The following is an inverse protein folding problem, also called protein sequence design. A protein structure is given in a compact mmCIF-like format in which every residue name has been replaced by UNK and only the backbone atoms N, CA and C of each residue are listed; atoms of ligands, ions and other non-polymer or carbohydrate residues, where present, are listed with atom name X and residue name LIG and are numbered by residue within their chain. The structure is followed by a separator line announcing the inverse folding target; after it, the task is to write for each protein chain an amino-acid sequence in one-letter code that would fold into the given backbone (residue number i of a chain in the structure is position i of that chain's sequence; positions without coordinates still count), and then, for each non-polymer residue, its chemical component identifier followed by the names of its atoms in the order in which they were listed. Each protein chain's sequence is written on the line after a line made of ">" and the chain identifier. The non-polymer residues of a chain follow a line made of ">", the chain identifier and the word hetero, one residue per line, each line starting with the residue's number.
data_IF_143471025000
#
_entry.id   IF_143471025000
#
_cell.length_a   1.000
_cell.length_b   1.000
_cell.length_c   1.000
_cell.angle_alpha   90.00
_cell.angle_beta   90.00
_cell.angle_gamma   90.00
#
_symmetry.space_group_name_H-M   'P 1'
#
loop_
_entity.id
_entity.type
_entity.pdbx_description
1 polymer ?
#
# COMPACT_ATOMS: atom_id res chain seq x y z
N UNK A 1 16.70 0.55 -21.84
CA UNK A 1 16.72 2.50 -21.41
C UNK A 1 15.37 2.59 -20.44
N UNK A 2 14.55 2.35 -21.26
CA UNK A 2 12.87 2.40 -20.64
C UNK A 2 12.67 1.98 -19.21
N UNK A 3 13.30 0.53 -19.26
CA UNK A 3 13.22 -0.14 -17.45
C UNK A 3 13.94 0.62 -16.67
N UNK A 4 14.96 1.25 -17.04
CA UNK A 4 15.71 2.11 -16.22
C UNK A 4 15.11 3.30 -15.91
N UNK A 5 14.94 3.84 -16.53
CA UNK A 5 14.06 5.16 -16.28
C UNK A 5 12.71 4.82 -15.63
N UNK A 6 11.95 4.05 -15.45
CA UNK A 6 10.79 3.41 -14.71
C UNK A 6 11.46 3.32 -13.53
N UNK A 7 12.37 2.41 -13.56
CA UNK A 7 12.67 2.11 -11.60
C UNK A 7 13.33 3.56 -11.22
N UNK A 8 14.49 4.59 -11.69
CA UNK A 8 14.53 5.67 -11.07
C UNK A 8 13.57 6.40 -11.24
N UNK A 9 12.17 6.65 -11.78
CA UNK A 9 10.92 7.30 -11.63
C UNK A 9 10.35 7.04 -10.34
N UNK A 10 10.19 5.40 -10.02
CA UNK A 10 9.73 4.83 -9.04
C UNK A 10 10.81 4.77 -7.54
N UNK A 11 12.00 5.07 -7.57
CA UNK A 11 12.55 5.35 -6.85
C UNK A 11 13.43 6.27 -6.34
N UNK A 12 12.80 7.61 -7.10
CA UNK A 12 13.39 8.87 -6.99
C UNK A 12 14.44 9.33 -5.95
N UNK A 13 13.61 9.70 -4.83
CA UNK A 13 14.30 9.95 -3.50
C UNK A 13 15.40 9.56 -3.37
N UNK A 14 15.92 8.24 -3.20
CA UNK A 14 17.26 7.10 -3.62
C UNK A 14 17.73 7.82 -4.76
N UNK A 15 17.63 7.59 -5.85
CA UNK A 15 17.98 7.47 -7.36
C UNK A 15 18.78 9.00 -7.43
N UNK A 16 18.22 10.17 -6.86
CA UNK A 16 18.26 11.04 -7.21
C UNK A 16 19.73 12.02 -6.67
N UNK A 17 19.86 11.04 -5.18
CA UNK A 17 20.97 11.36 -4.24
C UNK A 17 22.17 10.63 -5.38
N UNK A 18 21.97 9.69 -6.17
CA UNK A 18 23.33 8.70 -6.19
C UNK A 18 23.77 9.46 -7.76
N UNK A 19 25.57 9.87 -7.84
CA UNK A 19 26.27 9.67 -8.56
C UNK A 19 25.82 9.53 -10.21
N UNK A 20 25.63 8.27 -10.13
CA UNK A 20 24.76 7.86 -11.31
C UNK A 20 23.83 8.66 -11.50
N UNK A 21 23.07 9.71 -11.37
CA UNK A 21 22.03 10.28 -11.38
C UNK A 21 22.55 11.29 -12.06
N UNK A 22 23.59 12.21 -11.50
CA UNK A 22 24.38 13.39 -11.90
C UNK A 22 25.31 13.20 -13.17
N UNK A 23 25.45 11.88 -13.57
CA UNK A 23 26.25 11.52 -14.89
C UNK A 23 24.74 10.70 -15.89
N UNK A 24 23.66 11.50 -15.83
CA UNK A 24 22.68 10.72 -16.94
C UNK A 24 23.06 12.06 -18.18
N UNK A 25 22.50 11.75 -18.90
CA UNK A 25 22.29 12.44 -20.41
C UNK A 25 21.53 13.26 -20.45
N UNK A 26 21.48 14.34 -20.53
CA UNK A 26 20.34 15.71 -21.15
C UNK A 26 19.25 15.05 -21.63
N UNK A 27 19.11 14.06 -22.51
CA UNK A 27 17.96 13.17 -23.14
C UNK A 27 17.63 12.97 -22.06
N UNK A 28 18.22 11.65 -21.42
CA UNK A 28 17.47 10.63 -20.26
C UNK A 28 16.50 11.65 -19.12
N UNK A 29 17.47 12.83 -18.93
CA UNK A 29 16.72 13.75 -17.55
C UNK A 29 15.42 14.16 -17.82
N UNK A 30 15.35 14.70 -19.54
CA UNK A 30 14.44 15.43 -19.56
C UNK A 30 13.06 14.36 -19.87
N UNK A 31 13.39 13.26 -20.24
CA UNK A 31 12.35 12.01 -20.41
C UNK A 31 11.85 11.82 -19.16
N UNK A 32 12.79 11.60 -17.76
CA UNK A 32 12.06 11.40 -16.80
C UNK A 32 11.67 12.41 -15.93
N UNK A 33 12.17 13.73 -16.11
CA UNK A 33 11.38 15.38 -15.20
C UNK A 33 10.13 15.55 -16.36
N UNK A 34 9.79 15.07 -17.58
CA UNK A 34 8.79 14.85 -18.35
C UNK A 34 7.75 14.05 -17.57
N UNK A 35 8.06 12.61 -17.11
CA UNK A 35 7.17 11.80 -16.68
C UNK A 35 6.39 12.15 -15.13
N UNK A 36 5.40 11.74 -15.24
CA UNK A 36 4.09 11.96 -14.03
C UNK A 36 4.33 11.13 -12.88
N UNK A 37 5.49 10.33 -13.85
CA UNK A 37 5.77 9.07 -12.32
C UNK A 37 7.23 9.57 -11.49
N UNK A 38 7.71 10.41 -11.80
CA UNK A 38 8.94 10.85 -11.37
C UNK A 38 8.61 10.90 -9.74
N UNK A 39 8.86 10.00 -8.69
CA UNK A 39 7.80 10.73 -7.34
C UNK A 39 8.78 11.05 -6.51
N UNK A 40 9.01 12.55 -6.97
CA UNK A 40 9.66 13.59 -5.98
C UNK A 40 8.77 14.65 -6.08
N UNK A 41 8.44 15.69 -5.04
CA UNK A 41 7.81 16.95 -4.81
C UNK A 41 8.53 18.08 -5.49
N UNK A 42 8.22 18.58 -5.90
CA UNK A 42 8.78 19.91 -7.29
C UNK A 42 9.69 20.58 -6.68
N UNK A 43 9.93 20.49 -5.48
CA UNK A 43 11.45 21.38 -5.07
C UNK A 43 12.33 20.39 -4.90
N UNK A 44 12.03 18.95 -4.87
CA UNK A 44 12.80 18.24 -4.89
C UNK A 44 13.62 17.65 -6.16
N UNK A 45 12.40 17.71 -6.92
CA UNK A 45 12.99 17.38 -8.77
C UNK A 45 14.07 18.99 -9.25
N UNK A 46 13.51 20.49 -8.77
CA UNK A 46 14.15 21.29 -8.86
C UNK A 46 15.70 21.31 -8.45
N UNK A 47 15.62 20.66 -6.92
CA UNK A 47 17.38 20.50 -6.80
C UNK A 47 18.15 19.52 -6.96
N UNK A 48 17.66 18.26 -7.71
CA UNK A 48 18.23 17.00 -8.63
C UNK A 48 18.53 17.61 -9.81
N UNK A 49 17.87 18.44 -10.21
CA UNK A 49 17.87 19.35 -12.11
C UNK A 49 19.07 20.10 -11.67
N UNK A 50 18.93 21.30 -10.58
CA UNK A 50 20.01 21.90 -10.27
C UNK A 50 21.43 21.02 -9.92
N UNK A 51 21.20 20.56 -8.96
CA UNK A 51 22.78 19.34 -8.75
C UNK A 51 23.08 18.90 -10.07
N UNK A 52 22.31 18.55 -11.08
CA UNK A 52 22.52 17.59 -12.38
C UNK A 52 23.46 18.88 -12.84
N UNK A 53 23.03 19.53 -13.35
CA UNK A 53 23.44 21.01 -13.66
C UNK A 53 24.52 21.26 -13.63
N UNK A 54 24.71 21.38 -12.36
CA UNK A 54 26.19 21.46 -11.55
C UNK A 54 26.98 20.94 -12.02
N UNK A 55 26.59 19.87 -11.41
CA UNK A 55 27.52 18.71 -12.14
C UNK A 55 28.47 18.23 -13.39
N UNK A 56 27.19 19.02 -14.46
CA UNK A 56 27.61 18.98 -16.21
C UNK A 56 28.69 20.59 -16.29
N UNK A 57 28.50 21.26 -15.58
CA UNK A 57 29.03 22.55 -15.54
C UNK A 57 30.41 22.58 -15.01
N UNK A 58 30.33 21.53 -14.15
CA UNK A 58 31.91 21.33 -13.17
C UNK A 58 31.73 22.50 -11.48
N UNK A 59 31.03 23.05 -11.69
CA UNK A 59 30.61 23.63 -10.62
C UNK A 59 30.30 23.24 -9.21
N UNK A 60 31.04 23.32 -8.13
CA UNK A 60 30.79 22.73 -6.56
C UNK A 60 30.20 23.77 -5.89
N UNK A 61 30.33 24.69 -5.84
CA UNK A 61 29.87 25.86 -4.99
C UNK A 61 28.32 26.51 -5.25
N UNK A 62 28.07 27.13 -3.75
CA UNK A 62 27.05 27.49 -3.62
C UNK A 62 26.46 28.35 -4.83
N UNK A 63 25.13 28.23 -4.87
CA UNK A 63 24.60 29.27 -5.71
C UNK A 63 24.48 31.18 -5.74
N UNK A 64 25.24 31.43 -4.16
CA UNK A 64 25.34 32.38 -3.63
C UNK A 64 26.55 33.44 -4.31
N UNK A 65 27.66 32.07 -4.37
CA UNK A 65 29.06 32.52 -4.69
C UNK A 65 29.29 32.40 -6.24
N UNK A 66 28.33 32.02 -7.23
CA UNK A 66 28.81 31.66 -8.69
C UNK A 66 29.19 33.05 -9.20
N UNK A 67 30.65 32.97 -10.02
CA UNK A 67 30.66 33.57 -10.82
C UNK A 67 29.62 34.33 -11.95
N UNK A 68 29.51 35.07 -12.82
CA UNK A 68 28.81 35.19 -14.14
C UNK A 68 28.95 34.34 -15.26
N UNK A 69 30.27 33.81 -15.22
CA UNK A 69 30.62 32.58 -16.09
C UNK A 69 30.49 31.16 -15.77
N UNK A 70 30.15 31.55 -14.37
CA UNK A 70 29.61 29.72 -13.87
C UNK A 70 27.87 29.78 -14.09
N UNK A 71 27.36 30.61 -13.31
CA UNK A 71 26.26 31.16 -13.79
C UNK A 71 25.61 31.01 -15.39
N UNK A 72 26.10 31.15 -16.25
CA UNK A 72 26.43 31.18 -17.81
C UNK A 72 26.33 29.30 -18.34
N UNK A 73 27.33 28.99 -18.09
CA UNK A 73 27.33 27.54 -17.71
C UNK A 73 26.43 26.88 -17.38
N UNK A 74 25.78 26.98 -16.04
CA UNK A 74 25.30 26.26 -15.40
C UNK A 74 22.99 26.51 -16.18
N UNK A 75 23.32 27.76 -16.27
CA UNK A 75 22.28 28.06 -17.19
C UNK A 75 21.79 27.59 -18.63
N UNK A 76 23.43 27.54 -19.00
CA UNK A 76 23.40 26.55 -20.46
C UNK A 76 22.96 25.32 -20.36
N UNK A 77 22.97 24.43 -19.38
CA UNK A 77 23.08 23.15 -18.90
C UNK A 77 21.33 23.07 -18.80
N UNK A 78 21.52 23.92 -17.60
CA UNK A 78 19.33 24.16 -17.25
C UNK A 78 18.26 24.28 -18.67
N UNK A 79 19.06 24.95 -19.60
CA UNK A 79 18.31 25.50 -20.74
C UNK A 79 17.52 24.55 -21.64
N UNK A 80 16.41 24.24 -21.81
CA UNK A 80 15.66 22.44 -22.55
C UNK A 80 15.05 21.62 -21.66
N UNK A 81 16.10 22.13 -20.03
CA UNK A 81 15.36 20.89 -18.83
C UNK A 81 14.39 21.80 -17.98
N UNK A 82 14.54 22.65 -17.83
CA UNK A 82 13.86 23.84 -17.45
C UNK A 82 12.04 23.65 -17.89
N UNK A 83 11.72 23.60 -18.88
CA UNK A 83 10.43 23.79 -18.83
C UNK A 83 9.69 22.79 -19.07
N UNK A 84 10.48 21.22 -18.40
CA UNK A 84 10.28 20.39 -18.15
C UNK A 84 9.34 19.93 -16.24
N UNK A 85 10.17 20.81 -15.85
CA UNK A 85 10.20 21.57 -14.34
C UNK A 85 8.58 22.08 -13.92
N UNK A 86 7.83 21.90 -13.18
CA UNK A 86 6.49 22.44 -13.05
C UNK A 86 6.45 23.42 -12.23
N UNK A 87 7.57 24.43 -12.19
CA UNK A 87 7.68 25.59 -11.43
C UNK A 87 6.23 26.09 -10.56
N UNK A 88 5.62 26.37 -11.40
CA UNK A 88 4.05 26.68 -10.33
C UNK A 88 3.79 26.16 -9.33
N UNK A 89 4.32 24.91 -8.88
CA UNK A 89 3.89 23.67 -7.95
C UNK A 89 5.20 23.95 -6.66
N UNK A 90 6.09 24.44 -7.24
CA UNK A 90 7.47 24.77 -6.45
C UNK A 90 6.90 25.68 -5.20
N UNK A 91 7.10 25.64 -4.14
CA UNK A 91 6.81 25.99 -2.87
C UNK A 91 7.54 27.83 -2.87
N UNK A 92 6.68 28.58 -2.22
CA UNK A 92 6.72 30.10 -2.02
C UNK A 92 8.32 30.42 -1.72
N UNK A 93 9.18 29.72 -0.60
CA UNK A 93 10.01 29.85 0.16
C UNK A 93 11.02 29.35 -0.82
N UNK A 94 10.80 28.03 -1.29
CA UNK A 94 12.14 27.11 -2.08
C UNK A 94 12.16 28.21 -3.50
N UNK A 95 11.42 28.86 -3.87
CA UNK A 95 11.67 29.44 -5.34
C UNK A 95 12.43 30.79 -5.09
N UNK A 96 11.98 31.72 -4.22
CA UNK A 96 12.89 32.65 -3.95
C UNK A 96 14.55 32.87 -3.46
N UNK A 97 14.18 31.50 -2.88
CA UNK A 97 15.65 31.15 -2.06
C UNK A 97 16.91 30.43 -2.59
N UNK A 98 15.75 29.27 -3.90
CA UNK A 98 16.92 28.83 -4.58
C UNK A 98 16.91 29.05 -5.93
N UNK A 99 15.52 28.88 -6.33
CA UNK A 99 15.26 28.66 -8.39
C UNK A 99 15.79 30.01 -8.73
N UNK A 100 15.15 31.40 -8.28
CA UNK A 100 15.13 32.69 -8.56
C UNK A 100 16.96 33.13 -8.60
N UNK A 101 17.16 32.93 -7.89
CA UNK A 101 18.82 33.33 -7.43
C UNK A 101 19.55 33.00 -8.91
N UNK A 102 19.18 31.71 -8.86
CA UNK A 102 20.33 31.29 -10.39
C UNK A 102 19.89 31.85 -11.85
N UNK A 103 19.25 32.73 -11.70
CA UNK A 103 18.95 33.55 -13.08
C UNK A 103 18.57 32.99 -14.13
N UNK A 104 18.10 31.57 -13.90
CA UNK A 104 18.10 30.25 -15.09
C UNK A 104 15.82 31.06 -15.72
N UNK A 105 15.54 31.25 -14.74
CA UNK A 105 14.29 31.38 -14.70
C UNK A 105 13.67 32.69 -15.49
N UNK A 106 12.96 32.80 -16.55
CA UNK A 106 12.68 33.91 -17.58
C UNK A 106 11.31 35.08 -16.31
N UNK A 107 12.05 36.33 -16.59
CA UNK A 107 10.96 37.05 -15.29
C UNK A 107 9.73 36.56 -16.24
N UNK A 108 9.13 36.23 -16.90
CA UNK A 108 7.75 36.57 -17.39
C UNK A 108 7.25 34.94 -16.97
N UNK A 109 7.87 34.20 -16.42
CA UNK A 109 7.61 32.56 -15.57
C UNK A 109 7.49 32.52 -14.21
N UNK A 110 8.87 33.62 -13.43
CA UNK A 110 8.83 33.98 -12.59
C UNK A 110 7.99 34.67 -12.09
N UNK A 111 7.14 36.17 -12.63
CA UNK A 111 5.96 36.73 -12.42
C UNK A 111 4.44 36.19 -12.90
N UNK A 112 4.54 34.78 -13.60
CA UNK A 112 3.53 33.74 -13.65
C UNK A 112 3.31 33.18 -12.49
N UNK A 113 4.17 32.68 -11.98
CA UNK A 113 4.46 31.85 -10.72
C UNK A 113 3.79 32.58 -9.85
N UNK A 114 4.31 33.60 -9.21
CA UNK A 114 3.93 34.55 -8.21
C UNK A 114 2.53 35.06 -8.02
N UNK A 115 2.42 35.44 -9.48
CA UNK A 115 0.57 35.12 -9.30
C UNK A 115 -0.42 34.01 -9.09
N UNK A 116 0.43 33.22 -9.77
CA UNK A 116 -0.61 31.55 -9.17
C UNK A 116 -0.58 31.22 -7.60
N UNK A 117 0.24 31.71 -6.79
CA UNK A 117 0.95 31.55 -5.48
C UNK A 117 0.16 32.85 -5.02
N UNK A 118 -0.09 33.68 -5.34
CA UNK A 118 -1.38 34.59 -4.45
C UNK A 118 -2.42 34.74 -4.79
N UNK A 119 -3.31 33.84 -5.61
CA UNK A 119 -4.30 33.85 -6.01
C UNK A 119 -4.53 32.50 -5.54
N UNK A 120 -3.65 31.26 -5.10
CA UNK A 120 -3.80 30.26 -5.01
C UNK A 120 -3.93 30.09 -3.79
N UNK A 121 -2.46 30.81 -2.54
CA UNK A 121 -2.84 31.02 -1.40
C UNK A 121 -3.63 31.22 -0.23
N UNK A 122 -5.01 31.89 -1.02
CA UNK A 122 -6.28 32.63 -0.08
C UNK A 122 -7.35 31.20 0.38
N UNK A 123 -6.73 29.97 -0.25
CA UNK A 123 -7.40 28.48 0.07
C UNK A 123 -7.24 28.38 1.26
N UNK A 124 -6.56 28.46 2.07
CA UNK A 124 -6.50 27.75 3.73
C UNK A 124 -7.54 28.05 4.91
N UNK A 125 -8.14 29.53 4.65
CA UNK A 125 -8.72 29.90 5.59
C UNK A 125 -10.11 30.29 5.46
N UNK A 126 -10.82 29.12 5.48
CA UNK A 126 -12.18 28.76 6.00
C UNK A 126 -13.56 28.96 4.61
N UNK A 127 -14.32 27.30 4.95
CA UNK A 127 -15.31 27.27 4.65
C UNK A 127 -16.02 27.13 2.98
N UNK A 128 -16.45 25.66 3.01
CA UNK A 128 -16.93 24.98 2.42
C UNK A 128 -18.41 25.76 0.70
N UNK A 129 -17.82 25.26 -0.28
CA UNK A 129 -18.33 25.06 -1.97
C UNK A 129 -17.62 25.89 -3.04
N UNK A 130 -17.79 25.09 -3.87
CA UNK A 130 -16.95 25.41 -5.25
C UNK A 130 -17.45 26.63 -5.51
N UNK A 131 -16.25 27.84 -5.75
CA UNK A 131 -16.99 29.21 -6.37
C UNK A 131 -15.91 28.62 -7.98
N UNK A 132 -16.77 28.60 -8.51
CA UNK A 132 -16.38 28.59 -10.57
C UNK A 132 -15.58 30.02 -10.51
N UNK A 133 -13.96 29.98 -10.51
CA UNK A 133 -12.67 30.77 -10.59
C UNK A 133 -13.16 31.49 -11.88
N UNK A 134 -12.83 32.44 -12.66
CA UNK A 134 -12.47 32.93 -13.71
C UNK A 134 -11.43 32.37 -14.11
N UNK A 135 -11.55 31.09 -15.07
CA UNK A 135 -10.22 30.81 -15.73
C UNK A 135 -9.15 31.87 -15.96
N UNK A 136 -7.77 31.65 -15.91
CA UNK A 136 -6.57 32.44 -16.40
C UNK A 136 -7.21 32.01 -17.97
N UNK A 137 -6.80 32.87 -18.62
CA UNK A 137 -6.75 33.18 -19.74
C UNK A 137 -5.76 32.22 -20.27
N UNK A 138 -6.00 31.26 -20.85
CA UNK A 138 -5.11 30.07 -21.67
C UNK A 138 -4.77 28.76 -20.48
N UNK A 139 -5.24 29.02 -19.24
CA UNK A 139 -5.43 27.57 -18.67
C UNK A 139 -5.63 26.00 -18.43
N UNK A 140 -5.87 25.38 -18.72
CA UNK A 140 -7.04 24.24 -18.77
C UNK A 140 -6.64 23.02 -17.63
N UNK A 141 -7.58 22.62 -17.24
CA UNK A 141 -7.59 21.32 -16.12
C UNK A 141 -6.48 20.75 -16.53
N UNK A 142 -5.93 20.72 -17.59
CA UNK A 142 -5.25 19.49 -18.30
C UNK A 142 -4.08 20.01 -18.54
N UNK A 143 -3.29 21.18 -18.22
CA UNK A 143 -2.04 21.65 -18.15
C UNK A 143 -1.26 21.26 -17.04
N UNK A 144 -0.23 20.33 -17.37
CA UNK A 144 0.93 19.58 -16.58
C UNK A 144 1.34 20.42 -15.58
N UNK A 145 1.79 21.69 -16.01
CA UNK A 145 2.21 22.76 -14.77
C UNK A 145 1.45 23.02 -13.72
N UNK A 146 0.15 22.35 -13.77
CA UNK A 146 -0.63 22.94 -12.70
C UNK A 146 -0.97 21.54 -11.81
N UNK A 147 -0.19 20.49 -12.30
CA UNK A 147 -0.80 18.64 -11.82
C UNK A 147 0.14 18.60 -11.16
N UNK A 148 0.77 18.48 -9.83
CA UNK A 148 1.20 17.48 -9.09
C UNK A 148 1.79 16.86 -9.95
N UNK A 149 3.30 16.16 -9.66
CA UNK A 149 3.70 14.56 -10.03
C UNK A 149 3.13 13.45 -8.75
N UNK A 150 3.07 12.50 -9.28
CA UNK A 150 2.53 11.23 -8.18
C UNK A 150 3.96 11.59 -7.35
N UNK A 151 3.58 12.00 -5.93
CA UNK A 151 4.47 12.67 -5.32
C UNK A 151 5.16 11.73 -4.64
N UNK A 152 4.76 10.49 -4.20
CA UNK A 152 5.53 9.22 -3.68
C UNK A 152 5.23 7.73 -4.02
N UNK A 153 6.28 6.68 -4.11
CA UNK A 153 5.96 5.87 -4.40
C UNK A 153 6.15 5.40 -3.07
N UNK A 154 4.29 5.24 -2.37
CA UNK A 154 3.49 4.97 -1.01
C UNK A 154 3.75 3.10 -0.87
N UNK A 155 4.72 2.67 -1.98
CA UNK A 155 3.98 1.07 -1.80
C UNK A 155 5.33 0.54 -2.39
N UNK A 156 6.43 0.75 -1.87
CA UNK A 156 7.84 0.88 -2.73
C UNK A 156 8.13 -0.69 -2.62
N UNK A 157 8.44 -0.78 -3.84
CA UNK A 157 8.71 -2.42 -4.11
C UNK A 157 8.14 -3.07 -5.36
N UNK A 158 6.18 -2.56 -5.06
CA UNK A 158 5.41 -3.30 -5.82
C UNK A 158 5.55 -3.32 -7.23
N UNK A 159 5.13 -5.10 -7.63
CA UNK A 159 4.67 -5.09 -9.12
C UNK A 159 3.37 -4.56 -9.58
N UNK A 160 2.06 -4.92 -8.83
CA UNK A 160 0.97 -4.19 -8.93
C UNK A 160 0.91 -3.05 -8.85
N UNK A 161 1.17 -2.07 -8.13
CA UNK A 161 0.83 -0.55 -7.87
C UNK A 161 2.10 0.32 -8.97
N UNK A 162 2.61 -0.18 -9.58
CA UNK A 162 3.58 0.61 -10.77
C UNK A 162 3.38 1.37 -11.87
N UNK A 163 4.05 2.00 -12.60
CA UNK A 163 3.67 2.91 -13.79
C UNK A 163 2.39 3.44 -13.83
N UNK A 164 1.25 3.26 -14.54
CA UNK A 164 -0.32 4.08 -14.60
C UNK A 164 -0.92 3.68 -13.75
N UNK A 165 -0.56 2.82 -12.62
CA UNK A 165 -1.40 2.35 -11.41
C UNK A 165 -0.68 2.97 -10.11
N UNK A 166 0.20 4.08 -10.29
CA UNK A 166 0.70 4.56 -8.68
C UNK A 166 -0.52 5.62 -8.61
N UNK A 167 -0.95 6.24 -9.00
CA UNK A 167 -2.50 7.31 -8.52
C UNK A 167 -3.43 6.01 -7.83
N UNK A 168 -3.24 4.75 -7.57
CA UNK A 168 -4.08 4.11 -7.09
C UNK A 168 -3.51 3.93 -5.45
N UNK A 169 -2.52 4.28 -5.33
CA UNK A 169 -1.41 4.40 -3.98
C UNK A 169 -2.22 5.21 -3.46
N UNK A 170 -2.49 6.66 -3.55
CA UNK A 170 -3.13 7.42 -3.13
C UNK A 170 -4.44 7.52 -2.94
N UNK A 171 -5.49 6.50 -3.50
CA UNK A 171 -6.74 5.78 -2.92
C UNK A 171 -6.15 5.21 -1.71
N UNK A 172 -5.60 4.17 -1.56
CA UNK A 172 -5.49 3.36 -1.02
C UNK A 172 -5.24 4.14 0.75
N UNK A 173 -4.50 4.69 0.52
CA UNK A 173 -3.76 5.89 1.41
C UNK A 173 -4.43 6.68 2.04
N UNK A 174 -6.01 7.18 1.18
CA UNK A 174 -7.41 8.22 1.30
C UNK A 174 -7.89 7.37 2.00
N UNK A 175 -7.96 5.87 1.89
CA UNK A 175 -8.83 4.99 2.39
C UNK A 175 -8.34 4.66 3.89
N UNK A 176 -7.06 4.27 3.67
CA UNK A 176 -6.22 4.57 5.31
C UNK A 176 -6.72 5.22 6.44
N UNK A 177 -6.71 6.99 5.46
CA UNK A 177 -6.20 8.10 6.59
C UNK A 177 -5.34 9.12 6.40
N UNK A 178 -4.54 8.36 5.74
CA UNK A 178 -3.32 9.05 5.79
C UNK A 178 -2.71 9.33 4.66
N UNK A 179 -2.45 9.95 4.11
CA UNK A 179 -2.15 10.60 2.92
C UNK A 179 -1.18 10.56 2.09
N UNK A 180 -0.18 10.27 3.81
CA UNK A 180 1.47 10.11 3.00
C UNK A 180 2.17 9.19 3.71
N UNK A 181 1.08 8.22 4.01
CA UNK A 181 2.18 6.50 4.68
C UNK A 181 2.69 5.91 3.28
N UNK A 182 3.71 5.74 3.75
CA UNK A 182 4.56 4.84 3.53
C UNK A 182 4.27 3.15 3.83
N UNK A 183 4.25 2.30 3.16
CA UNK A 183 4.37 0.40 3.25
C UNK A 183 5.69 0.03 2.64
N UNK A 184 5.70 -1.19 3.83
CA UNK A 184 6.84 -1.71 3.24
C UNK A 184 6.33 -3.30 2.77
N UNK A 185 6.34 -4.14 1.88
CA UNK A 185 6.13 -5.38 0.96
C UNK A 185 6.84 -6.44 2.56
N UNK A 186 5.77 -7.09 2.81
CA UNK A 186 5.87 -8.54 3.32
C UNK A 186 6.26 -9.51 2.71
N UNK A 187 5.02 -9.88 1.93
CA UNK A 187 4.87 -10.31 1.03
C UNK A 187 4.42 -10.59 -0.64
N UNK A 188 4.98 -11.14 -0.94
CA UNK A 188 4.74 -11.21 -2.82
C UNK A 188 4.71 -12.95 -3.08
N UNK A 189 3.37 -13.39 -3.95
CA UNK A 189 3.05 -14.47 -3.68
C UNK A 189 4.68 -15.23 -5.05
N UNK A 190 4.37 -14.30 -5.95
CA UNK A 190 5.31 -14.62 -6.83
C UNK A 190 6.81 -15.14 -6.88
N UNK A 191 7.33 -14.09 -5.63
CA UNK A 191 8.33 -14.29 -5.22
C UNK A 191 8.69 -15.09 -4.26
N UNK A 192 7.61 -15.25 -3.53
CA UNK A 192 7.81 -16.36 -2.16
C UNK A 192 7.24 -17.46 -2.21
N UNK A 193 6.66 -17.61 -3.73
CA UNK A 193 5.60 -19.13 -3.48
C UNK A 193 4.50 -18.96 -3.28
N UNK A 194 3.54 -19.68 -4.29
CA UNK A 194 1.81 -19.38 -4.16
C UNK A 194 1.19 -20.48 -2.73
N UNK A 195 1.96 -21.14 -1.69
CA UNK A 195 1.45 -21.95 -1.11
C UNK A 195 0.44 -20.86 0.20
N UNK A 196 0.07 -21.72 1.01
CA UNK A 196 -0.98 -20.91 2.06
C UNK A 196 -0.32 -21.39 2.90
N UNK A 197 1.43 -22.12 3.35
CA UNK A 197 2.19 -22.37 4.10
C UNK A 197 2.93 -21.57 4.24
N UNK A 198 3.35 -20.85 3.24
CA UNK A 198 4.18 -19.76 2.84
C UNK A 198 3.61 -18.33 3.06
N UNK A 199 2.07 -18.05 3.07
CA UNK A 199 1.77 -16.98 3.71
C UNK A 199 1.48 -16.80 4.83
N UNK A 200 1.30 -17.68 5.35
CA UNK A 200 1.12 -17.98 7.18
C UNK A 200 2.28 -17.85 7.63
N UNK A 201 3.54 -18.22 6.96
CA UNK A 201 5.13 -18.23 7.29
C UNK A 201 5.53 -16.20 7.29
N UNK A 202 4.94 -16.00 6.60
CA UNK A 202 5.43 -14.09 6.29
C UNK A 202 4.48 -13.35 7.00
N UNK A 203 2.74 -13.54 7.20
CA UNK A 203 1.59 -13.21 7.09
C UNK A 203 0.92 -12.99 8.69
N UNK A 204 1.45 -14.18 9.28
CA UNK A 204 1.00 -14.41 10.10
C UNK A 204 1.08 -13.43 11.60
N UNK A 205 0.47 -12.82 12.14
CA UNK A 205 0.91 -12.03 13.52
C UNK A 205 1.27 -10.75 12.36
N UNK A 206 1.22 -10.11 11.64
CA UNK A 206 1.33 -8.87 10.73
C UNK A 206 0.00 -7.92 10.89
N UNK A 207 0.07 -6.84 11.37
CA UNK A 207 -0.78 -6.29 11.30
C UNK A 207 -0.49 -4.35 11.58
N UNK A 208 -0.94 -3.83 11.32
CA UNK A 208 -1.82 -3.32 10.30
C UNK A 208 -1.56 -4.16 8.87
N UNK A 209 -2.40 -4.39 7.86
CA UNK A 209 -1.83 -5.11 6.51
C UNK A 209 -3.15 -4.54 5.17
N UNK A 210 -2.20 -4.62 4.34
CA UNK A 210 -2.90 -4.30 2.94
C UNK A 210 -2.75 -5.88 2.47
N UNK A 211 -4.09 -6.32 1.54
CA UNK A 211 -3.83 -7.65 0.54
C UNK A 211 -4.28 -6.95 -0.60
N UNK A 212 -3.56 -6.89 -1.58
CA UNK A 212 -3.94 -6.62 -2.93
C UNK A 212 -3.31 -7.69 -3.61
N UNK A 213 -4.17 -7.98 -5.01
CA UNK A 213 -4.13 -9.36 -5.76
C UNK A 213 -4.35 -8.79 -7.32
N UNK A 214 -3.90 -9.41 -7.83
CA UNK A 214 -4.32 -9.51 -9.68
C UNK A 214 -5.09 -10.70 -10.14
N UNK A 215 -6.50 -10.51 -10.53
CA UNK A 215 -6.82 -11.40 -11.46
C UNK A 215 -6.45 -11.76 -12.42
N UNK A 216 -6.40 -12.47 -13.48
CA UNK A 216 -6.62 -12.91 -14.60
C UNK A 216 -7.12 -12.10 -15.69
N UNK A 217 -7.60 -11.22 -15.91
CA UNK A 217 -7.83 -9.98 -16.62
C UNK A 217 -8.23 -9.15 -16.25
N UNK A 218 -7.26 -8.68 -15.11
CA UNK A 218 -6.12 -7.90 -15.00
C UNK A 218 -7.12 -6.72 -13.89
N UNK A 219 -7.91 -7.50 -13.09
CA UNK A 219 -8.60 -6.84 -11.51
C UNK A 219 -7.57 -6.63 -10.74
N UNK A 220 -7.37 -5.47 -10.50
CA UNK A 220 -7.02 -5.45 -8.87
C UNK A 220 -7.80 -5.04 -7.93
N UNK A 221 -7.91 -5.88 -6.91
CA UNK A 221 -9.13 -5.76 -5.92
C UNK A 221 -8.12 -6.34 -4.50
N UNK A 222 -8.63 -6.57 -3.22
CA UNK A 222 -7.78 -6.97 -2.05
C UNK A 222 -8.65 -6.25 -0.94
N UNK A 223 -8.14 -6.21 0.16
CA UNK A 223 -8.58 -5.97 1.58
C UNK A 223 -7.58 -5.63 2.03
N UNK A 224 -7.56 -4.56 3.08
CA UNK A 224 -7.18 -3.85 4.48
C UNK A 224 -7.79 -4.80 5.95
N UNK A 225 -7.02 -4.79 6.84
CA UNK A 225 -6.98 -5.14 8.18
C UNK A 225 -6.12 -4.22 8.72
N UNK A 226 -6.59 -4.33 9.80
CA UNK A 226 -6.34 -3.42 11.61
C UNK A 226 -6.13 -4.45 12.63
N UNK A 227 -6.20 -5.77 12.00
CA UNK A 227 -5.96 -6.93 12.92
C UNK A 227 -4.74 -7.90 12.42
N UNK A 228 -4.25 -8.90 12.66
CA UNK A 228 -3.46 -9.98 12.43
C UNK A 228 -4.25 -11.03 12.03
N UNK A 229 -3.83 -11.73 10.99
CA UNK A 229 -3.98 -13.24 10.80
C UNK A 229 -3.22 -13.76 11.95
N UNK A 230 -4.19 -14.95 13.16
CA UNK A 230 -3.42 -14.87 14.07
C UNK A 230 -4.39 -16.61 14.51
N UNK A 231 -3.87 -17.00 15.02
CA UNK A 231 -4.39 -19.13 14.99
C UNK A 231 -5.40 -18.46 16.78
N UNK A 232 -6.53 -18.50 16.40
CA UNK A 232 -7.85 -18.13 17.79
C UNK A 232 -7.80 -19.73 17.96
N UNK A 233 -8.40 -20.58 17.58
CA UNK A 233 -8.63 -22.01 17.72
C UNK A 233 -7.75 -23.07 17.34
N UNK A 234 -7.83 -24.37 17.66
CA UNK A 234 -7.14 -25.48 16.83
C UNK A 234 -8.48 -25.87 15.56
N UNK A 235 -9.47 -25.57 15.09
CA UNK A 235 -10.64 -25.12 14.21
C UNK A 235 -10.57 -23.69 13.04
N UNK A 236 -9.81 -23.23 13.52
CA UNK A 236 -10.14 -22.10 12.68
C UNK A 236 -10.63 -20.84 13.71
N UNK A 237 -10.55 -19.75 13.54
CA UNK A 237 -11.37 -18.82 14.16
C UNK A 237 -11.91 -17.60 13.22
N UNK A 238 -13.02 -16.79 13.41
CA UNK A 238 -12.73 -15.50 13.19
C UNK A 238 -12.31 -14.41 13.66
N UNK A 239 -12.05 -13.07 13.10
CA UNK A 239 -10.96 -12.24 14.22
C UNK A 239 -12.13 -10.80 13.89
N UNK A 240 -11.93 -10.13 15.64
CA UNK A 240 -12.66 -8.89 15.42
C UNK A 240 -12.12 -7.83 14.70
N UNK A 241 -12.72 -7.15 14.15
CA UNK A 241 -11.79 -5.53 13.19
C UNK A 241 -12.87 -5.19 13.19
N UNK A 242 -12.28 -3.48 13.71
CA UNK A 242 -13.29 -2.17 13.81
C UNK A 242 -12.97 -1.69 12.63
N UNK A 243 -11.73 -1.36 11.38
CA UNK A 243 -11.44 -1.25 10.15
C UNK A 243 -11.47 -1.94 8.84
N UNK A 244 -11.42 -2.97 9.09
CA UNK A 244 -11.35 -3.98 7.94
C UNK A 244 -12.31 -3.29 7.08
N UNK A 245 -11.34 -3.25 5.44
CA UNK A 245 -12.56 -3.15 4.51
C UNK A 245 -11.72 -3.99 3.11
N UNK A 246 -13.40 -3.73 2.28
CA UNK A 246 -12.35 -5.00 1.00
C UNK A 246 -12.26 -3.75 -0.38
N UNK A 247 -12.38 -3.39 -0.87
CA UNK A 247 -12.05 -2.67 -2.40
C UNK A 247 -11.24 -3.71 -3.49
N UNK A 248 -11.62 -2.68 -4.59
CA UNK A 248 -11.35 -2.78 -5.36
C UNK A 248 -10.98 -1.74 -6.39
N UNK A 249 -9.80 -1.67 -7.07
CA UNK A 249 -9.12 -0.19 -7.64
C UNK A 249 -9.51 -0.54 -9.20
N UNK A 250 -9.75 -1.60 -9.91
CA UNK A 250 -10.44 -1.23 -11.34
C UNK A 250 -11.55 -2.09 -11.34
N UNK A 251 -12.38 -1.61 -11.08
CA UNK A 251 -13.93 -2.65 -11.20
C UNK A 251 -13.88 -2.78 -12.71
N UNK A 252 -14.35 -3.66 -13.55
CA UNK A 252 -14.90 -4.01 -14.61
C UNK A 252 -15.93 -2.93 -15.01
N UNK A 253 -15.90 -2.76 -16.47
CA UNK A 253 -16.33 -1.73 -16.87
C UNK A 253 -15.52 -0.46 -16.75
N UNK A 254 -14.75 -0.14 -16.36
CA UNK A 254 -13.57 1.19 -16.39
C UNK A 254 -14.69 2.05 -14.90
N UNK A 255 -15.31 1.58 -13.96
CA UNK A 255 -15.50 2.54 -13.20
C UNK A 255 -14.16 3.03 -12.15
N UNK A 256 -15.02 4.21 -11.33
CA UNK A 256 -13.73 4.42 -10.22
C UNK A 256 -13.27 3.07 -8.90
N UNK A 257 -12.51 3.51 -8.59
CA UNK A 257 -11.96 2.47 -7.35
C UNK A 257 -13.28 2.71 -6.17
N UNK A 258 -13.47 1.60 -5.83
CA UNK A 258 -14.30 1.32 -4.58
C UNK A 258 -14.38 0.92 -2.90
N UNK A 259 -14.49 1.47 -2.42
CA UNK A 259 -14.54 0.65 -0.73
C UNK A 259 -15.68 -0.05 -0.30
N UNK A 260 -15.07 -1.11 0.42
CA UNK A 260 -16.71 -1.97 1.00
C UNK A 260 -15.83 -1.99 2.64
N UNK A 261 -16.45 -1.29 3.15
CA UNK A 261 -16.54 -1.19 4.74
C UNK A 261 -17.11 -2.66 5.58
N UNK A 262 -16.27 -2.81 6.40
CA UNK A 262 -16.85 -4.47 7.38
C UNK A 262 -18.49 -3.50 8.05
N UNK A 263 -19.16 -4.73 7.71
CA UNK A 263 -20.37 -4.43 8.36
C UNK A 263 -20.43 -5.70 10.01
N UNK A 264 -20.10 -6.60 9.30
CA UNK A 264 -20.24 -7.80 10.31
C UNK A 264 -18.79 -7.97 11.24
N UNK A 265 -18.58 -6.82 12.08
CA UNK A 265 -17.44 -6.78 12.47
C UNK A 265 -16.88 -8.14 13.24
N UNK A 266 -16.96 -8.73 14.28
CA UNK A 266 -17.01 -10.16 15.10
C UNK A 266 -16.93 -11.19 13.76
N UNK A 267 -16.77 -11.13 11.91
CA UNK A 267 -16.57 -11.46 11.32
C UNK A 267 -15.73 -11.21 10.41
N UNK A 268 -14.78 -10.32 10.69
CA UNK A 268 -13.99 -9.96 9.53
C UNK A 268 -12.86 -10.18 8.71
N UNK A 269 -11.76 -11.23 9.57
CA UNK A 269 -11.02 -12.29 9.31
C UNK A 269 -11.28 -13.12 9.37
N UNK A 270 -10.69 -14.23 8.66
CA UNK A 270 -10.71 -15.74 9.25
C UNK A 270 -9.52 -16.34 9.26
N UNK A 271 -9.23 -17.00 9.96
CA UNK A 271 -8.29 -18.42 9.83
C UNK A 271 -8.31 -19.19 9.09
N UNK A 272 -7.18 -20.34 8.33
CA UNK A 272 -7.64 -21.51 8.04
C UNK A 272 -5.87 -21.46 7.43
N UNK A 273 -5.67 -22.30 8.04
CA UNK A 273 -3.93 -23.15 7.82
C UNK A 273 -3.74 -23.56 6.41
N UNK A 274 -4.51 -23.69 5.21
CA UNK A 274 -4.66 -24.44 4.37
C UNK A 274 -4.95 -23.21 2.99
N UNK A 275 -5.37 -21.98 3.30
CA UNK A 275 -5.56 -20.76 2.75
C UNK A 275 -4.90 -19.74 2.79
N UNK A 276 -4.65 -19.03 1.78
CA UNK A 276 -4.39 -17.85 2.12
C UNK A 276 -4.70 -16.90 2.57
N UNK A 277 -4.92 -15.46 2.76
CA UNK A 277 -5.74 -14.28 3.27
C UNK A 277 -7.39 -14.72 3.16
N UNK A 278 -8.11 -14.73 4.10
CA UNK A 278 -9.22 -14.72 3.92
C UNK A 278 -10.58 -13.48 4.52
N UNK A 279 -11.08 -12.76 4.07
CA UNK A 279 -12.09 -11.55 4.40
C UNK A 279 -13.23 -12.06 4.77
N UNK A 280 -13.86 -11.83 5.55
CA UNK A 280 -15.85 -12.28 5.79
C UNK A 280 -16.17 -13.87 6.72
N UNK A 281 -17.18 -13.79 7.25
CA UNK A 281 -18.01 -14.78 7.28
C UNK A 281 -18.34 -14.95 5.61
N UNK A 282 -18.42 -16.45 5.52
CA UNK A 282 -18.54 -17.70 4.38
C UNK A 282 -17.41 -16.92 3.07
N UNK A 283 -16.36 -16.13 3.19
CA UNK A 283 -15.47 -15.23 2.98
C UNK A 283 -16.03 -14.61 1.34
N UNK A 284 -15.99 -13.16 1.88
CA UNK A 284 -16.18 -12.28 1.08
C UNK A 284 -15.23 -11.89 -0.11
N UNK A 285 -13.64 -12.21 0.18
CA UNK A 285 -12.82 -12.88 -0.52
C UNK A 285 -11.90 -13.92 -0.23
N UNK A 286 -11.46 -15.35 -0.42
CA UNK A 286 -11.38 -15.61 -0.25
C UNK A 286 -9.78 -16.22 -1.13
N UNK A 287 -8.47 -16.23 -0.95
CA UNK A 287 -7.21 -16.60 -1.85
C UNK A 287 -6.66 -18.05 -1.65
N UNK A 288 -6.93 -18.67 -2.15
CA UNK A 288 -6.77 -20.24 -2.18
C UNK A 288 -5.15 -20.67 -2.14
N UNK A 289 -4.48 -21.71 -1.81
CA UNK A 289 -3.33 -22.12 -1.76
C UNK A 289 -3.15 -22.46 -3.31
N UNK A 290 -1.61 -21.81 -3.93
CA UNK A 290 -1.69 -22.12 -5.48
C UNK A 290 -2.58 -21.53 -6.37
N UNK A 291 -3.41 -20.14 -5.65
CA UNK A 291 -4.19 -19.29 -6.12
C UNK A 291 -4.04 -19.44 -8.13
N UNK A 292 -2.30 -19.32 -8.32
CA UNK A 292 -2.30 -18.76 -9.53
C UNK A 292 -2.43 -20.08 -11.17
N UNK A 293 -2.36 -20.94 -10.24
CA UNK A 293 -2.73 -22.61 -11.34
C UNK A 293 -4.25 -23.28 -10.68
N UNK A 294 -5.16 -22.34 -9.98
CA UNK A 294 -6.43 -22.98 -10.17
C UNK A 294 -7.34 -21.68 -9.79
N UNK A 295 -8.97 -21.80 -9.63
CA UNK A 295 -10.09 -21.30 -10.02
C UNK A 295 -10.38 -21.53 -9.06
N UNK A 296 -10.11 -21.68 -7.67
CA UNK A 296 -10.85 -22.23 -6.52
C UNK A 296 -10.82 -20.98 -5.35
N UNK A 297 -10.19 -20.20 -5.71
CA UNK A 297 -10.44 -18.59 -4.77
C UNK A 297 -11.71 -17.63 -5.48
N UNK A 298 -12.31 -17.24 -4.02
CA UNK A 298 -14.13 -16.51 -4.17
C UNK A 298 -14.12 -15.88 -3.89
N UNK A 299 -15.35 -15.19 -3.97
CA UNK A 299 -15.80 -13.78 -3.41
C UNK A 299 -17.30 -14.09 -3.15
N UNK A 300 -17.27 -14.34 -1.84
CA UNK A 300 -19.35 -14.02 -1.85
C UNK A 300 -19.95 -13.08 -1.40
N UNK A 301 -18.71 -11.70 -1.62
CA UNK A 301 -19.37 -10.65 -1.32
C UNK A 301 -20.53 -10.09 -1.39
N UNK A 302 -21.79 -9.48 -1.16
CA UNK A 302 -21.68 -8.38 0.25
C UNK A 302 -21.78 -9.39 1.41
N UNK A 303 -21.45 -10.12 2.00
CA UNK A 303 -21.93 -10.86 3.42
C UNK A 303 -21.53 -10.45 4.56
N UNK A 304 -19.93 -9.72 4.63
CA UNK A 304 -19.43 -9.27 5.79
C UNK A 304 -19.30 -7.94 5.63
N UNK A 305 -18.99 -7.59 4.41
CA UNK A 305 -18.02 -6.32 3.93
C UNK A 305 -19.79 -6.00 3.33
N UNK A 306 -19.93 -4.71 2.77
CA UNK A 306 -20.99 -4.14 2.27
C UNK A 306 -20.51 -2.64 1.40
N UNK A 307 -21.02 -1.89 0.65
CA UNK A 307 -20.78 -0.83 -0.16
C UNK A 307 -21.53 -0.04 -1.41
N UNK A 308 -21.23 0.57 -2.16
CA UNK A 308 -21.99 0.75 -3.48
C UNK A 308 -21.31 -0.11 -4.22
N UNK A 309 -22.90 -0.90 -5.10
CA UNK A 309 -22.50 -2.03 -6.18
C UNK A 309 -22.11 -3.19 -5.80
N UNK A 310 -22.01 -3.48 -4.13
CA UNK A 310 -21.27 -4.64 -3.81
C UNK A 310 -22.11 -6.16 -4.18
N UNK A 311 -21.07 -6.81 -4.88
CA UNK A 311 -22.00 -7.78 -5.68
C UNK A 311 -20.37 -9.08 -5.57
N UNK A 312 -20.45 -10.27 -5.59
CA UNK A 312 -19.67 -11.55 -6.15
C UNK A 312 -18.56 -11.11 -7.40
N UNK A 313 -19.32 -10.16 -8.38
CA UNK A 313 -18.33 -10.04 -9.62
C UNK A 313 -17.93 -8.76 -9.35
N UNK A 314 -17.43 -7.85 -8.28
CA UNK A 314 -16.99 -6.85 -8.14
C UNK A 314 -15.31 -6.66 -8.18
N UNK A 315 -14.75 -7.69 -7.36
CA UNK A 315 -13.69 -7.93 -6.46
C UNK A 315 -12.74 -8.35 -7.58
N UNK A 316 -13.06 -9.31 -8.27
CA UNK A 316 -12.37 -10.03 -9.95
C UNK A 316 -13.24 -10.54 -10.44
N UNK A 317 -14.23 -10.18 -10.46
CA UNK A 317 -15.07 -10.37 -12.13
C UNK A 317 -15.99 -11.65 -12.35
N UNK A 318 -15.60 -13.05 -11.15
CA UNK A 318 -16.42 -13.75 -11.18
C UNK A 318 -16.47 -14.23 -9.46
N UNK A 319 -17.63 -14.70 -9.20
CA UNK A 319 -17.46 -15.95 -7.80
C UNK A 319 -16.39 -16.47 -7.91
N UNK A 320 -16.28 -17.27 -8.95
CA UNK A 320 -14.82 -18.27 -8.64
C UNK A 320 -13.65 -17.38 -9.59
N UNK A 321 -12.51 -17.50 -8.81
CA UNK A 321 -11.32 -16.57 -10.17
C UNK A 321 -9.71 -17.64 -9.52
N UNK A 322 -9.13 -16.85 -10.86
CA UNK A 322 -7.44 -17.25 -10.84
C UNK A 322 -7.04 -16.19 -10.04
N UNK A 323 -6.30 -16.01 -9.15
CA UNK A 323 -5.28 -15.03 -8.65
C UNK A 323 -3.87 -15.15 -9.24
N UNK A 324 -3.90 -14.20 -10.42
CA UNK A 324 -1.97 -14.73 -10.88
C UNK A 324 -0.71 -14.36 -9.67
N UNK A 325 -1.04 -13.27 -9.42
CA UNK A 325 -0.13 -12.33 -7.90
C UNK A 325 -1.15 -12.14 -6.51
N UNK A 326 -0.16 -12.19 -5.98
CA UNK A 326 -0.87 -10.74 -4.83
C UNK A 326 0.24 -10.40 -3.80
N UNK A 327 0.39 -9.31 -3.53
CA UNK A 327 1.39 -8.84 -2.67
C UNK A 327 0.68 -8.26 -1.19
N UNK A 328 1.49 -8.61 -0.37
CA UNK A 328 0.82 -7.81 1.27
C UNK A 328 1.97 -7.04 1.67
N UNK A 329 1.17 -6.09 2.28
CA UNK A 329 2.23 -4.65 2.83
C UNK A 329 1.42 -4.12 4.14
N UNK A 330 2.80 -3.94 5.12
CA UNK A 330 2.56 -3.33 6.42
C UNK A 330 2.80 -1.93 6.53
N UNK A 331 2.85 -1.31 7.45
CA UNK A 331 3.69 -0.02 7.68
C UNK A 331 4.61 0.35 7.72
N UNK A 332 5.73 0.89 7.25
CA UNK A 332 6.87 0.99 6.98
C UNK A 332 7.11 1.81 8.10
N UNK A 333 8.54 1.23 8.99
CA UNK A 333 9.03 1.93 9.82
C UNK A 333 10.23 2.48 9.78
N UNK A 334 9.68 3.89 10.21
CA UNK A 334 10.62 4.89 10.05
C UNK A 334 11.98 4.74 10.96
N UNK A 335 12.74 4.27 10.23
CA UNK A 335 14.10 4.12 11.27
C UNK A 335 14.41 5.39 11.87
N UNK A 336 14.23 5.77 12.82
CA UNK A 336 15.12 6.37 13.82
C UNK A 336 16.19 6.81 13.82
N UNK A 337 17.14 7.81 12.76
CA UNK A 337 18.69 7.99 12.70
C UNK A 337 19.19 7.89 13.85
N UNK A 338 19.97 6.92 14.40
CA UNK A 338 19.89 6.86 16.27
C UNK A 338 21.04 7.84 16.10
N UNK A 339 20.43 9.02 16.92
CA UNK A 339 21.32 10.00 17.24
C UNK A 339 21.90 10.09 19.09
N UNK A 340 22.55 9.13 19.34
CA UNK A 340 22.71 9.13 20.73
C UNK A 340 22.92 10.32 21.77
N UNK A 341 22.35 9.93 22.89
CA UNK A 341 21.97 11.35 23.87
C UNK A 341 20.74 10.09 25.04
N UNK A 342 21.28 10.50 26.37
CA UNK A 342 21.63 10.49 27.23
C UNK A 342 20.22 11.06 27.91
N UNK A 343 19.65 9.93 28.98
CA UNK A 343 18.34 9.98 28.80
C UNK A 343 17.85 11.42 29.70
N UNK A 344 16.43 10.97 30.20
CA UNK A 344 15.86 11.79 30.71
C UNK A 344 14.41 10.94 30.90
N UNK A 345 14.22 10.35 31.96
CA UNK A 345 12.89 9.66 32.29
C UNK A 345 11.79 11.47 32.74
N UNK A 346 10.36 11.07 31.91
CA UNK A 346 9.55 11.71 32.58
C UNK A 346 8.46 10.74 33.12
N UNK A 347 8.41 10.73 34.19
CA UNK A 347 6.70 10.14 34.25
C UNK A 347 5.67 10.81 34.32
N UNK A 348 4.62 9.83 34.05
CA UNK A 348 3.43 10.48 33.72
C UNK A 348 2.94 10.30 34.99
N UNK A 349 2.87 11.56 35.54
CA UNK A 349 1.36 12.17 36.72
C UNK A 349 0.23 12.16 36.10
N UNK A 350 -0.89 11.50 36.11
CA UNK A 350 -1.74 11.51 36.11
C UNK A 350 -2.62 11.58 37.83
N UNK A 351 -3.57 13.10 38.12
CA UNK A 351 -3.72 13.00 39.84
C UNK A 351 -4.70 13.15 39.56
N UNK A 352 -5.69 11.70 40.53
CA UNK A 352 -6.77 11.81 40.87
C UNK A 352 -7.28 12.32 42.48
N UNK A 353 -7.42 13.25 42.50
CA UNK A 353 -8.02 13.35 44.16
C UNK A 353 -8.51 12.85 44.52
N UNK A 354 -8.80 11.80 46.01
CA UNK A 354 -9.94 11.96 46.54
C UNK A 354 -9.16 12.05 47.75
N UNK A 355 -9.66 12.79 48.77
CA UNK A 355 -9.95 12.70 50.62
C UNK A 355 -9.01 12.09 51.71
N UNK A 356 -8.31 12.70 52.34
CA UNK A 356 -8.09 12.51 53.48
C UNK A 356 -7.64 11.28 54.37
N UNK A 357 -6.64 11.32 55.07
CA UNK A 357 -6.77 11.16 56.09
C UNK A 357 -5.52 10.06 57.09
N UNK A 358 -4.89 10.12 57.96
CA UNK A 358 -3.96 9.13 58.37
C UNK A 358 -2.55 9.26 58.71
N UNK A 359 -1.81 10.03 58.86
CA UNK A 359 -0.86 9.42 59.74
C UNK A 359 0.05 7.79 59.51
N UNK A 360 1.76 7.89 59.56
CA UNK A 360 2.21 7.73 60.43
C UNK A 360 3.16 5.76 59.91
N UNK A 361 4.49 6.29 60.17
CA UNK A 361 5.58 5.45 60.24
C UNK A 361 5.98 4.07 59.69
N UNK A 362 6.88 3.98 59.28
CA UNK A 362 8.28 3.66 59.34
C UNK A 362 8.03 1.52 59.82
N UNK A 363 8.24 1.06 59.05
CA UNK A 363 9.06 -0.23 59.02
C UNK A 363 9.68 -0.61 57.96
N UNK A 364 11.40 -0.52 57.97
CA UNK A 364 12.46 -1.49 57.38
C UNK A 364 11.92 -3.22 58.04
N UNK A 365 11.76 -4.25 56.93
CA UNK A 365 12.66 -5.04 57.42
C UNK A 365 13.33 -5.91 56.19
N UNK A 366 14.58 -6.16 55.57
CA UNK A 366 14.93 -7.14 54.83
C UNK A 366 14.97 -8.70 55.82
N UNK A 367 14.80 -9.71 54.38
CA UNK A 367 15.96 -10.58 54.35
C UNK A 367 15.15 -11.69 53.51
N UNK A 368 15.77 -11.89 51.87
CA UNK A 368 17.12 -12.74 52.11
C UNK A 368 16.52 -14.54 52.28
N UNK A 369 16.34 -15.30 51.22
CA UNK A 369 17.71 -16.23 50.61
C UNK A 369 17.01 -17.20 50.26
N UNK A 370 17.04 -17.85 48.67
CA UNK A 370 17.42 -18.51 48.33
C UNK A 370 16.55 -20.20 47.81
N UNK A 371 16.08 -20.45 46.93
CA UNK A 371 16.96 -21.79 46.24
C UNK A 371 15.95 -22.93 46.14
N UNK A 372 16.00 -23.89 44.81
CA UNK A 372 15.91 -25.47 44.40
C UNK A 372 15.23 -25.66 44.39
N UNK A 373 14.93 -26.93 43.54
CA UNK A 373 15.23 -27.46 42.45
C UNK A 373 15.47 -28.16 42.22
N UNK A 374 15.18 -28.75 41.08
CA UNK A 374 14.49 -30.29 40.11
C UNK A 374 13.39 -31.39 40.81
N UNK A 375 13.28 -32.38 39.56
CA UNK A 375 13.82 -32.92 38.31
C UNK A 375 12.84 -34.36 37.96
N UNK A 376 13.08 -34.30 36.71
CA UNK A 376 12.99 -35.51 36.20
C UNK A 376 11.02 -36.85 35.78
N UNK A 377 11.57 -36.87 34.41
CA UNK A 377 11.31 -37.91 34.19
C UNK A 377 9.91 -38.75 34.13
N UNK A 378 9.57 -39.37 32.53
CA UNK A 378 8.89 -40.59 32.89
C UNK A 378 7.68 -41.10 31.29
N UNK A 379 8.61 -41.72 30.32
CA UNK A 379 8.32 -41.85 29.24
C UNK A 379 7.47 -43.18 28.94
N UNK A 380 6.83 -43.89 28.32
CA UNK A 380 6.74 -44.98 27.27
C UNK A 380 5.21 -45.78 27.55
N UNK A 381 4.58 -46.26 26.94
CA UNK A 381 4.49 -47.10 25.72
C UNK A 381 3.48 -48.03 25.01
N UNK A 382 3.16 -47.89 24.13
CA UNK A 382 2.72 -49.08 23.17
C UNK A 382 1.08 -49.54 23.56
N UNK A 383 0.20 -49.54 22.46
CA UNK A 383 0.05 -50.89 21.82
C UNK A 383 -1.18 -50.76 20.52
N UNK A 384 -0.65 -51.33 19.50
CA UNK A 384 -1.12 -51.46 18.53
C UNK A 384 -3.14 -52.64 18.55
N UNK A 385 -3.62 -52.52 17.58
CA UNK A 385 -4.51 -53.58 16.90
C UNK A 385 -5.96 -53.58 15.76
N UNK A 386 -5.13 -54.20 14.73
CA UNK A 386 -6.39 -54.31 13.38
C UNK A 386 -6.87 -55.34 13.00
N UNK A 387 -7.99 -55.13 12.32
CA UNK A 387 -8.53 -56.30 11.50
C UNK A 387 -10.33 -55.90 11.77
N UNK A 388 -11.29 -56.18 10.71
CA UNK A 388 -11.08 -56.82 9.45
C UNK A 388 -12.94 -57.04 9.23
N UNK A 389 -12.75 -57.10 7.59
CA UNK A 389 -14.00 -57.98 6.69
C UNK A 389 -15.16 -57.47 7.09
N UNK A 390 -16.06 -57.43 5.95
CA UNK A 390 -16.27 -58.29 4.54
C UNK A 390 -17.89 -58.24 4.27
N UNK A 391 -18.26 -58.41 2.72
CA UNK A 391 -19.28 -59.47 1.87
C UNK A 391 -20.92 -57.99 2.05
N UNK A 392 -20.87 -57.52 0.80
CA UNK A 392 -21.23 -58.33 -0.41
C UNK A 392 -22.66 -58.54 -0.29
N UNK A 393 -23.32 -58.26 -1.90
CA UNK A 393 -24.41 -58.83 -2.57
C UNK A 393 -25.45 -58.35 -2.49
N UNK A 394 -26.43 -58.12 -3.55
CA UNK A 394 -26.50 -58.49 -5.39
C UNK A 394 -27.90 -57.99 -5.70
N UNK A 395 -27.91 -57.26 -7.15
CA UNK A 395 -28.28 -57.82 -8.23
C UNK A 395 -29.81 -57.85 -8.94
N UNK A 396 -29.63 -57.23 -9.93
CA UNK A 396 -31.10 -57.28 -10.62
C UNK A 396 -31.45 -56.03 -11.58
N UNK A 397 -30.77 -55.75 -13.35
CA UNK A 397 -31.36 -56.39 -14.05
C UNK A 397 -32.37 -56.08 -14.85
N UNK A 398 -32.46 -54.72 -15.96
CA UNK A 398 -33.41 -55.24 -16.80
C UNK A 398 -33.53 -53.80 -17.70
N UNK A 399 -32.82 -54.13 -19.10
CA UNK A 399 -33.23 -53.24 -20.55
C UNK A 399 -34.21 -52.44 -20.36
N UNK A 400 -34.25 -51.26 -21.50
CA UNK A 400 -35.66 -50.77 -22.27
C UNK A 400 -34.98 -49.54 -22.85
N UNK A 401 -34.85 -49.68 -24.56
CA UNK A 401 -34.91 -48.44 -25.43
C UNK A 401 -35.39 -47.29 -25.51
N UNK A 402 -35.67 -46.02 -25.79
CA UNK A 402 -36.38 -45.33 -26.61
C UNK A 402 -36.22 -44.15 -26.34
N UNK A 403 -35.96 -43.47 -27.87
CA UNK A 403 -35.13 -42.21 -27.90
C UNK A 403 -36.61 -41.12 -27.90
N UNK A 404 -35.78 -40.19 -27.86
CA UNK A 404 -36.61 -38.91 -28.11
C UNK A 404 -36.56 -37.25 -27.21
N UNK A 405 -35.57 -36.56 -28.08
CA UNK A 405 -35.59 -34.83 -28.00
C UNK A 405 -35.88 -34.12 -26.24
N UNK A 406 -34.96 -33.32 -26.42
CA UNK A 406 -35.24 -32.20 -25.78
C UNK A 406 -35.03 -31.52 -24.53
N UNK A 407 -34.97 -30.50 -24.35
CA UNK A 407 -34.70 -29.24 -23.63
C UNK A 407 -34.43 -29.57 -22.23
N UNK A 408 -33.57 -28.17 -21.47
CA UNK A 408 -33.67 -28.10 -20.12
C UNK A 408 -32.84 -29.16 -19.11
N UNK A 409 -31.09 -28.30 -19.20
CA UNK A 409 -30.07 -28.50 -17.99
C UNK A 409 -30.16 -28.19 -16.96
N UNK A 410 -31.59 -28.10 -15.97
CA UNK A 410 -31.45 -27.61 -14.81
C UNK A 410 -29.63 -27.96 -14.20
N UNK A 411 -28.88 -26.99 -13.74
CA UNK A 411 -27.65 -27.54 -13.21
C UNK A 411 -27.55 -27.90 -11.37
N UNK A 412 -27.63 -28.96 -10.82
CA UNK A 412 -27.54 -29.34 -9.63
C UNK A 412 -26.48 -28.21 -8.95
N UNK A 413 -27.11 -28.02 -8.15
CA UNK A 413 -26.68 -26.71 -6.74
C UNK A 413 -25.93 -28.02 -5.91
N UNK A 414 -24.54 -28.13 -5.81
CA UNK A 414 -23.79 -28.71 -4.28
C UNK A 414 -24.13 -28.30 -3.47
N UNK A 415 -24.74 -28.72 -2.23
CA UNK A 415 -25.22 -28.58 -1.29
C UNK A 415 -23.76 -28.35 -0.19
N UNK A 416 -23.09 -27.35 -0.06
CA UNK A 416 -22.18 -26.99 1.01
C UNK A 416 -22.73 -27.15 2.43
N UNK A 417 -22.40 -28.02 2.96
CA UNK A 417 -22.79 -27.55 4.72
C UNK A 417 -22.12 -26.56 5.25
N UNK A 418 -22.96 -25.76 5.90
CA UNK A 418 -22.66 -23.81 6.70
C UNK A 418 -21.46 -24.64 7.62
N UNK A 419 -20.82 -23.85 7.03
CA UNK A 419 -19.36 -23.33 8.06
C UNK A 419 -19.66 -22.06 8.17
#
# INVERSE_FOLDING_TARGET
>A
MERCIIYIGENAGECAKTNAFLNLTKDALVKLISSDYFCLEEEDVWRCVLAWAKNQAGVTQPTAHWSEEERARVCQHLSGVMCHVRLLLIDSQVFAEEVEPTGAVPMELSLERYRYAALHSNKGAGGGGPPMLPSIPGMTEDDKRLQPRLTVNMFPGSQLLRNDKLHLQSVLNGWYGMPKQTWRLVYRASTHGYSSSTFHRYCDGVAPCFVIGIGSRGELSGGYTDVAWAKTSRKGGYIHSERAFLFALNPAGGDPPVKFDIIKKPYAICYHPDCGPIFGAGADLLVTNNCNTNMESYSNLPHSYDGPNASYMTLFGDYNFTVVDYEVYTLATTSAVGIGGAGVGSINNNGNNNSHSGNNSSNNNNNITYNNGGNNNGSGNLTSSAGGGGGVNNAGVAVGSGSGGGGSGGMHKPKYDRY
#
